data_IF_834421903098
#
_entry.id   IF_834421903098
#
_cell.length_a   1.000
_cell.length_b   1.000
_cell.length_c   1.000
_cell.angle_alpha   90.00
_cell.angle_beta   90.00
_cell.angle_gamma   90.00
#
_symmetry.space_group_name_H-M   'P 1'
#
loop_
_entity.id
_entity.type
_entity.pdbx_description
1 polymer ?
#
# COMPACT_ATOMS: atom_id res chain seq x y z
N UNK A 1 9.20 26.17 0.92
CA UNK A 1 9.04 26.44 2.16
C UNK A 1 8.98 25.67 3.50
N UNK A 2 10.36 25.31 4.38
CA UNK A 2 10.48 24.30 5.38
C UNK A 2 9.93 24.93 6.59
N UNK A 3 9.65 24.08 7.30
CA UNK A 3 8.80 24.63 9.00
C UNK A 3 7.58 25.01 8.78
N UNK A 4 6.75 24.61 8.49
CA UNK A 4 5.12 24.61 8.28
C UNK A 4 4.94 23.39 8.78
N UNK A 5 3.00 23.87 9.33
CA UNK A 5 2.59 21.88 9.33
C UNK A 5 2.09 21.54 8.74
N UNK A 6 2.85 21.44 7.10
CA UNK A 6 2.20 20.87 6.10
C UNK A 6 1.93 19.47 6.44
N UNK A 7 0.30 18.78 6.12
CA UNK A 7 -0.33 17.60 6.18
C UNK A 7 -0.39 17.19 4.56
N UNK A 8 -0.13 15.60 4.79
CA UNK A 8 -0.71 15.21 3.70
C UNK A 8 0.30 14.39 2.85
N UNK A 9 -0.17 14.06 1.72
CA UNK A 9 0.89 13.42 0.46
C UNK A 9 1.19 14.83 -0.77
N UNK A 10 2.52 14.85 -1.13
CA UNK A 10 3.27 15.34 -1.95
C UNK A 10 2.23 15.07 -3.08
N UNK A 11 1.86 15.97 -3.86
CA UNK A 11 0.61 15.54 -4.90
C UNK A 11 1.70 15.25 -6.13
N UNK A 12 1.61 14.16 -7.32
CA UNK A 12 2.28 14.04 -8.13
C UNK A 12 2.27 14.54 -9.11
N UNK A 13 1.48 15.47 -9.62
CA UNK A 13 1.01 16.36 -10.06
C UNK A 13 2.17 17.73 -10.01
N UNK A 14 3.07 17.58 -9.03
CA UNK A 14 3.76 18.56 -9.21
C UNK A 14 5.03 18.06 -10.32
N UNK A 15 5.48 16.77 -10.43
CA UNK A 15 6.13 16.72 -11.19
C UNK A 15 6.38 17.04 -12.27
N UNK A 16 5.41 17.58 -13.20
CA UNK A 16 4.81 18.49 -14.12
C UNK A 16 5.24 19.82 -13.86
N UNK A 17 5.98 20.37 -13.11
CA UNK A 17 6.31 21.98 -13.19
C UNK A 17 7.59 21.57 -13.55
N UNK A 18 8.43 22.42 -14.39
CA UNK A 18 9.79 21.86 -15.19
C UNK A 18 10.37 23.43 -14.60
N UNK A 19 9.33 24.65 -13.54
CA UNK A 19 10.76 25.53 -13.58
C UNK A 19 10.71 26.00 -12.19
N UNK A 20 10.74 25.18 -11.09
CA UNK A 20 10.92 25.39 -9.64
C UNK A 20 12.31 25.22 -9.30
N UNK A 21 13.26 26.39 -9.00
CA UNK A 21 14.90 26.79 -8.90
C UNK A 21 15.14 26.27 -7.45
N UNK A 22 14.17 25.74 -6.71
CA UNK A 22 14.26 25.22 -5.47
C UNK A 22 13.21 25.08 -4.76
N UNK A 23 13.15 23.92 -4.16
CA UNK A 23 12.24 23.32 -3.58
C UNK A 23 12.48 22.36 -1.84
N UNK A 24 11.94 23.01 -0.99
CA UNK A 24 12.19 22.10 0.73
C UNK A 24 11.15 21.81 0.98
N UNK A 25 10.75 20.87 1.56
CA UNK A 25 9.43 20.57 2.30
C UNK A 25 9.87 20.18 3.79
N UNK A 26 10.99 20.65 3.76
CA UNK A 26 11.90 20.04 5.47
C UNK A 26 11.00 20.61 6.76
N UNK A 27 10.70 19.71 7.97
CA UNK A 27 10.34 20.00 9.21
C UNK A 27 8.59 20.21 8.66
N UNK A 28 8.35 19.65 8.17
CA UNK A 28 6.84 19.22 7.75
C UNK A 28 6.29 17.88 8.36
N UNK A 29 5.17 17.44 8.64
CA UNK A 29 4.51 16.85 8.71
C UNK A 29 3.81 16.05 7.71
N UNK A 30 4.40 15.73 6.43
CA UNK A 30 3.90 15.18 5.08
C UNK A 30 4.15 13.89 5.49
N UNK A 31 3.28 12.99 4.70
CA UNK A 31 3.40 11.77 4.78
C UNK A 31 3.21 10.95 2.93
N UNK A 32 3.67 9.49 3.05
CA UNK A 32 3.55 8.78 1.96
C UNK A 32 4.71 8.58 0.76
N UNK A 33 4.34 8.33 0.00
CA UNK A 33 5.98 8.75 -0.99
C UNK A 33 6.36 10.04 -1.93
N UNK A 34 7.77 10.00 -1.49
CA UNK A 34 8.01 11.33 -2.99
C UNK A 34 7.79 10.78 -4.00
N UNK A 35 7.48 12.06 -4.80
CA UNK A 35 7.20 11.68 -6.14
C UNK A 35 8.78 11.17 -6.91
N UNK A 36 8.91 10.96 -7.40
CA UNK A 36 9.91 10.46 -8.49
C UNK A 36 9.60 11.30 -9.96
N UNK A 37 10.77 11.46 -10.50
CA UNK A 37 10.89 11.80 -11.96
C UNK A 37 10.70 13.58 -11.50
N UNK A 38 11.51 14.06 -12.83
CA UNK A 38 11.50 15.41 -13.33
C UNK A 38 12.47 16.19 -12.62
N UNK A 39 12.00 17.41 -11.87
CA UNK A 39 12.74 18.01 -10.73
C UNK A 39 13.14 17.34 -9.38
N UNK A 40 12.03 16.13 -9.06
CA UNK A 40 12.13 16.04 -7.83
C UNK A 40 13.80 15.43 -7.49
N UNK A 41 13.87 14.13 -8.24
CA UNK A 41 15.28 13.77 -8.59
C UNK A 41 16.52 14.29 -8.13
N UNK A 42 16.19 15.78 -8.88
CA UNK A 42 17.21 16.93 -8.27
C UNK A 42 17.51 17.63 -6.91
N UNK A 43 16.20 17.54 -6.28
CA UNK A 43 16.35 17.62 -4.87
C UNK A 43 16.78 17.11 -3.81
N UNK A 44 17.99 17.56 -3.13
CA UNK A 44 18.60 16.40 -1.68
C UNK A 44 17.99 16.26 -0.61
N UNK A 45 18.01 15.05 -0.56
CA UNK A 45 16.99 14.51 0.69
C UNK A 45 17.06 15.94 2.19
N UNK A 46 18.05 16.67 2.26
CA UNK A 46 17.21 17.23 3.35
C UNK A 46 16.41 18.41 2.93
N UNK A 47 15.97 18.75 1.59
CA UNK A 47 14.77 18.83 1.60
C UNK A 47 13.58 18.02 1.84
N UNK A 48 13.30 17.13 2.04
CA UNK A 48 12.43 16.08 2.45
C UNK A 48 12.74 15.46 4.23
N UNK A 49 13.90 16.25 4.77
CA UNK A 49 14.20 16.11 6.09
C UNK A 49 13.17 16.25 7.26
N UNK A 50 12.79 15.98 8.15
CA UNK A 50 12.21 16.22 9.72
C UNK A 50 10.74 16.01 8.99
N UNK A 51 10.41 14.99 8.01
CA UNK A 51 8.99 14.16 7.66
C UNK A 51 8.92 13.03 8.16
N UNK A 52 8.70 12.39 9.12
CA UNK A 52 9.05 10.99 9.45
C UNK A 52 8.12 9.47 8.94
N UNK A 53 7.24 10.45 8.09
CA UNK A 53 6.40 9.52 7.64
C UNK A 53 6.59 9.34 5.97
N UNK A 54 7.53 10.27 5.78
CA UNK A 54 7.90 10.34 4.14
C UNK A 54 8.84 9.50 3.94
N UNK A 55 8.55 8.77 2.83
CA UNK A 55 9.07 7.32 2.05
C UNK A 55 9.33 7.99 0.87
N UNK A 56 10.45 6.91 0.24
CA UNK A 56 11.27 6.74 -1.00
C UNK A 56 12.72 7.11 -1.35
N UNK A 57 13.46 6.81 -2.73
CA UNK A 57 14.81 6.35 -2.79
C UNK A 57 15.59 7.63 -2.47
N UNK A 58 15.07 8.88 -2.85
CA UNK A 58 15.95 10.20 -2.16
C UNK A 58 16.37 9.91 -0.96
N UNK A 59 15.36 9.78 0.30
CA UNK A 59 15.18 8.61 1.36
C UNK A 59 16.04 8.32 2.04
N UNK A 60 16.52 7.07 0.98
CA UNK A 60 16.40 5.64 1.39
C UNK A 60 15.75 5.20 2.33
N UNK A 61 14.75 5.39 2.07
CA UNK A 61 12.98 4.83 2.86
C UNK A 61 12.13 4.47 2.10
N UNK A 62 12.37 2.86 2.36
CA UNK A 62 11.32 1.87 1.79
C UNK A 62 10.01 2.63 2.30
N UNK A 63 9.65 2.81 1.00
CA UNK A 63 7.48 2.68 1.32
C UNK A 63 7.07 2.03 1.61
N UNK A 64 6.08 1.99 2.35
CA UNK A 64 5.00 0.73 3.14
C UNK A 64 4.79 0.01 1.76
N UNK A 65 5.00 -0.70 1.13
CA UNK A 65 4.07 -1.41 -0.37
C UNK A 65 2.79 -1.81 0.37
N UNK A 66 1.31 -0.76 -0.46
CA UNK A 66 0.39 -1.03 0.40
C UNK A 66 0.28 -2.67 -0.34
N UNK A 67 0.12 -3.51 0.41
CA UNK A 67 -0.58 -5.02 0.16
C UNK A 67 -1.80 -4.65 0.86
N UNK A 68 -2.77 -4.52 0.02
CA UNK A 68 -4.42 -4.19 -0.33
C UNK A 68 -4.71 -4.71 0.90
N UNK A 69 -5.04 -3.56 2.08
CA UNK A 69 -6.02 -3.76 2.73
C UNK A 69 -5.55 -4.31 4.72
N UNK A 70 -5.06 -3.42 5.42
CA UNK A 70 -4.67 -4.32 7.09
C UNK A 70 -6.00 -3.46 7.27
N UNK A 71 -7.32 -3.75 7.03
CA UNK A 71 -8.68 -3.92 8.05
C UNK A 71 -8.65 -4.54 8.88
N UNK A 72 -7.58 -4.40 10.43
CA UNK A 72 -7.68 -5.79 11.06
C UNK A 72 -8.40 -6.40 11.14
N UNK A 73 -8.17 -7.64 10.34
CA UNK A 73 -8.85 -9.16 9.83
C UNK A 73 -8.89 -9.43 11.39
N UNK A 74 -10.38 -9.96 11.89
CA UNK A 74 -10.14 -10.80 13.24
C UNK A 74 -8.81 -12.32 13.01
N UNK A 75 -8.49 -12.84 13.77
CA UNK A 75 -7.66 -14.12 13.65
C UNK A 75 -8.34 -14.98 12.95
N UNK A 76 -7.76 -16.05 12.24
CA UNK A 76 -8.56 -17.48 11.47
C UNK A 76 -8.49 -17.91 12.21
N UNK A 77 -10.16 -18.05 12.96
CA UNK A 77 -11.15 -19.30 13.77
C UNK A 77 -11.32 -20.35 12.68
N UNK A 78 -9.93 -21.01 12.22
CA UNK A 78 -9.70 -22.50 11.95
C UNK A 78 -10.09 -23.42 13.21
N UNK A 79 -10.97 -22.42 14.08
CA UNK A 79 -12.02 -23.08 15.12
C UNK A 79 -13.06 -23.60 14.75
N UNK A 80 -13.57 -22.49 14.07
CA UNK A 80 -15.77 -22.63 13.59
C UNK A 80 -15.31 -23.69 12.38
N UNK A 81 -14.63 -23.45 11.30
CA UNK A 81 -15.32 -24.11 10.38
C UNK A 81 -14.93 -25.98 10.63
N UNK A 82 -14.32 -26.58 11.45
CA UNK A 82 -14.29 -27.59 12.06
C UNK A 82 -15.76 -27.76 12.99
N UNK A 83 -16.33 -26.63 13.86
CA UNK A 83 -17.62 -26.83 14.52
C UNK A 83 -18.76 -26.73 13.34
N UNK A 84 -18.51 -26.29 12.35
CA UNK A 84 -19.55 -26.05 11.36
C UNK A 84 -19.87 -27.80 10.69
N UNK A 85 -18.42 -28.06 9.99
CA UNK A 85 -18.63 -29.26 9.91
C UNK A 85 -19.03 -30.38 10.83
N UNK A 86 -18.85 -30.50 11.98
CA UNK A 86 -19.17 -31.45 13.26
C UNK A 86 -20.63 -30.37 13.50
N UNK A 87 -21.11 -29.79 13.35
CA UNK A 87 -22.50 -29.15 14.00
C UNK A 87 -23.72 -29.33 12.88
N UNK A 88 -23.11 -29.06 11.50
CA UNK A 88 -23.97 -29.22 10.45
C UNK A 88 -23.40 -30.52 9.77
N UNK A 89 -23.79 -31.28 10.12
CA UNK A 89 -23.54 -33.36 9.14
C UNK A 89 -23.90 -32.91 7.33
N UNK A 90 -22.84 -32.13 7.01
CA UNK A 90 -22.77 -32.43 5.43
C UNK A 90 -21.56 -33.29 5.29
N UNK A 91 -22.02 -34.31 5.00
CA UNK A 91 -21.41 -35.56 4.07
C UNK A 91 -21.13 -34.85 2.94
N UNK A 92 -19.97 -34.22 2.27
CA UNK A 92 -19.33 -34.14 0.98
C UNK A 92 -19.25 -35.65 0.17
N UNK A 93 -19.75 -36.39 -0.28
CA UNK A 93 -19.04 -37.29 -1.33
C UNK A 93 -18.30 -37.12 -2.21
N UNK A 94 -17.20 -37.30 -2.63
CA UNK A 94 -16.49 -36.54 -3.37
C UNK A 94 -16.20 -37.90 -4.09
N UNK A 95 -16.54 -38.17 -5.53
CA UNK A 95 -16.16 -39.36 -6.47
C UNK A 95 -16.33 -38.60 -8.11
N UNK A 96 -14.97 -38.29 -8.42
CA UNK A 96 -14.82 -37.91 -9.81
C UNK A 96 -14.33 -38.78 -10.42
N UNK A 97 -15.16 -39.97 -11.34
CA UNK A 97 -15.08 -40.70 -12.88
C UNK A 97 -16.57 -41.10 -13.77
N UNK A 98 -15.99 -40.82 -14.65
CA UNK A 98 -16.51 -41.17 -16.17
C UNK A 98 -17.46 -40.13 -16.96
N UNK A 99 -16.88 -39.71 -17.56
CA UNK A 99 -17.43 -39.25 -18.99
C UNK A 99 -17.92 -40.90 -19.82
N UNK A 100 -19.38 -40.22 -20.29
CA UNK A 100 -19.88 -40.41 -21.45
C UNK A 100 -21.30 -40.06 -21.76
N UNK A 101 -22.23 -39.33 -22.29
CA UNK A 101 -22.46 -39.49 -23.37
C UNK A 101 -24.12 -39.49 -23.48
N UNK A 102 -25.29 -38.56 -23.95
CA UNK A 102 -26.38 -38.39 -24.21
C UNK A 102 -26.93 -39.35 -25.02
N UNK A 103 -27.34 -40.15 -25.04
CA UNK A 103 -29.03 -40.81 -25.92
C UNK A 103 -30.04 -41.67 -25.67
N UNK A 104 -31.03 -41.11 -25.24
CA UNK A 104 -32.70 -41.65 -25.10
C UNK A 104 -32.33 -42.65 -24.02
#
# INVERSE_FOLDING_TARGET
MSGNHLTGEIPQSLTGLHFLSSFSVANNDLEGEIPSGGQFDTFSAASFEGNPKLCGDVLKRKCPSVKQVEMEQPEPESSWFNIFIFRVGIHSRTSCHQRHFVVQ
#
